data_IF_249425353642
#
_entry.id   IF_249425353642
#
_cell.length_a   1.000
_cell.length_b   1.000
_cell.length_c   1.000
_cell.angle_alpha   90.00
_cell.angle_beta   90.00
_cell.angle_gamma   90.00
#
_symmetry.space_group_name_H-M   'P 1'
#
loop_
_entity.id
_entity.type
_entity.pdbx_description
1 polymer ?
#
# COMPACT_ATOMS: atom_id res chain seq x y z
N UNK A 1 13.23 -8.50 -20.79
CA UNK A 1 14.24 -8.31 -19.92
C UNK A 1 14.10 -7.26 -19.07
N UNK A 2 13.59 -7.19 -18.21
CA UNK A 2 12.77 -5.79 -17.04
C UNK A 2 14.19 -5.95 -16.57
N UNK A 3 15.31 -5.08 -16.27
CA UNK A 3 16.71 -4.96 -15.81
C UNK A 3 16.95 -4.38 -14.35
N UNK A 4 16.07 -3.52 -14.03
CA UNK A 4 15.47 -3.60 -12.69
C UNK A 4 15.64 -4.34 -11.66
N UNK A 5 14.93 -5.70 -12.03
CA UNK A 5 14.68 -7.04 -11.16
C UNK A 5 16.01 -7.58 -10.49
N UNK A 6 16.52 -7.94 -11.75
CA UNK A 6 17.88 -8.27 -11.51
C UNK A 6 18.87 -8.06 -10.81
N UNK A 7 18.56 -6.55 -10.81
CA UNK A 7 19.80 -5.59 -10.11
C UNK A 7 19.44 -5.69 -8.70
N UNK A 8 18.10 -5.34 -8.26
CA UNK A 8 17.71 -5.58 -6.47
C UNK A 8 17.93 -7.36 -5.87
N UNK A 9 17.95 -8.05 -6.90
CA UNK A 9 18.30 -9.69 -6.21
C UNK A 9 19.87 -9.65 -6.00
N UNK A 10 20.68 -8.95 -7.48
CA UNK A 10 21.75 -8.99 -6.67
C UNK A 10 22.14 -8.09 -5.61
N UNK A 11 21.36 -7.33 -5.57
CA UNK A 11 22.03 -6.07 -3.94
C UNK A 11 21.10 -6.26 -2.86
N UNK A 12 20.27 -7.62 -3.11
CA UNK A 12 18.83 -7.21 -1.91
C UNK A 12 18.84 -8.97 -1.04
N UNK A 13 19.94 -8.84 -0.25
CA UNK A 13 19.54 -9.47 0.72
C UNK A 13 20.68 -8.75 2.04
N UNK A 14 20.50 -8.87 3.37
CA UNK A 14 20.99 -8.04 4.29
C UNK A 14 22.42 -9.58 4.76
N UNK A 15 21.94 -10.35 4.25
CA UNK A 15 22.95 -11.54 4.43
C UNK A 15 22.78 -12.48 3.15
N UNK A 16 24.01 -13.32 3.48
CA UNK A 16 23.58 -14.42 2.13
C UNK A 16 22.21 -15.66 2.69
N UNK A 17 21.86 -15.31 3.76
CA UNK A 17 20.59 -16.38 3.90
C UNK A 17 18.95 -15.40 4.06
N UNK A 18 19.57 -14.13 3.64
CA UNK A 18 17.97 -13.45 3.72
C UNK A 18 17.36 -13.96 2.74
N UNK A 19 16.09 -13.82 3.55
CA UNK A 19 14.56 -14.44 2.31
C UNK A 19 14.23 -13.72 2.02
N UNK A 20 14.45 -12.33 2.04
CA UNK A 20 13.95 -11.39 1.41
C UNK A 20 14.89 -10.26 0.71
N UNK A 21 14.20 -9.89 -0.18
CA UNK A 21 14.72 -8.30 -0.80
C UNK A 21 14.21 -6.97 -0.05
N UNK A 22 14.90 -6.14 0.26
CA UNK A 22 14.53 -4.77 1.12
C UNK A 22 14.39 -3.97 -0.44
N UNK A 23 13.01 -3.17 -0.06
CA UNK A 23 12.18 -2.59 -0.90
C UNK A 23 12.29 -1.10 -0.15
N UNK A 24 12.73 0.14 -1.10
CA UNK A 24 12.73 1.20 -1.27
C UNK A 24 12.12 2.09 -1.43
N UNK A 25 11.31 3.41 -1.05
CA UNK A 25 10.74 4.49 -1.57
C UNK A 25 11.03 5.18 -2.44
N UNK A 26 10.35 5.75 -3.52
CA UNK A 26 10.78 6.69 -4.42
C UNK A 26 10.59 7.99 -4.20
N UNK A 27 9.83 8.63 -3.39
CA UNK A 27 9.28 9.92 -2.57
C UNK A 27 9.49 10.10 -1.44
N UNK A 28 9.82 11.32 -1.03
CA UNK A 28 10.00 11.83 0.38
C UNK A 28 8.16 11.45 0.55
N UNK A 29 8.04 11.23 2.03
CA UNK A 29 7.12 10.81 2.28
C UNK A 29 6.75 11.57 3.60
N UNK A 30 5.37 12.41 4.17
CA UNK A 30 5.58 12.95 5.39
C UNK A 30 3.79 12.18 5.99
N UNK A 31 3.96 11.19 6.72
CA UNK A 31 2.78 10.58 7.57
C UNK A 31 2.22 11.56 8.23
N UNK A 32 0.97 12.13 8.59
CA UNK A 32 0.85 13.33 8.94
C UNK A 32 -0.12 12.94 10.54
N UNK A 33 -0.78 11.52 9.89
CA UNK A 33 -1.79 11.03 10.63
C UNK A 33 -1.35 8.96 11.12
N UNK A 34 -2.10 8.68 11.50
CA UNK A 34 -2.06 7.14 12.08
C UNK A 34 -3.19 6.19 10.74
N UNK A 35 -3.86 7.48 9.98
CA UNK A 35 -4.31 6.32 8.88
C UNK A 35 -3.59 5.47 7.91
N UNK A 36 -3.71 4.92 7.40
CA UNK A 36 -3.37 3.98 6.00
C UNK A 36 -2.69 4.27 4.70
N UNK A 37 -1.46 4.71 4.14
CA UNK A 37 -1.17 5.63 3.47
C UNK A 37 -0.83 4.37 2.24
N UNK A 38 -0.53 4.64 0.93
CA UNK A 38 0.27 4.10 -0.12
C UNK A 38 1.26 4.50 -0.16
N UNK A 39 2.60 4.58 -0.35
CA UNK A 39 3.93 5.01 -0.69
C UNK A 39 4.66 4.40 -1.93
N UNK A 40 4.68 4.70 -2.93
CA UNK A 40 5.66 4.51 -4.50
C UNK A 40 7.02 3.87 -3.76
N UNK A 41 6.61 2.47 -4.37
CA UNK A 41 8.43 1.90 -4.10
C UNK A 41 9.56 2.46 -5.49
N UNK A 42 10.52 2.63 -5.91
CA UNK A 42 11.17 2.79 -6.73
C UNK A 42 10.83 1.35 -7.48
N UNK A 43 10.01 0.11 -7.27
CA UNK A 43 9.86 -1.16 -8.37
C UNK A 43 8.51 -0.78 -9.13
N UNK A 44 8.44 -1.47 -9.98
CA UNK A 44 7.22 -1.66 -11.06
C UNK A 44 7.22 -3.51 -11.05
N UNK A 45 6.10 -4.32 -10.71
CA UNK A 45 6.06 -5.57 -11.77
C UNK A 45 6.72 -5.90 -12.92
N UNK A 46 6.64 -7.06 -13.31
CA UNK A 46 6.47 -7.90 -12.70
C UNK A 46 8.09 -8.34 -12.06
N UNK A 47 7.55 -8.89 -10.82
CA UNK A 47 8.92 -9.69 -10.65
C UNK A 47 9.88 -10.65 -10.79
N UNK A 48 9.40 -10.91 -12.32
CA UNK A 48 10.37 -12.07 -12.94
C UNK A 48 10.33 -13.20 -12.48
N UNK A 49 10.86 -14.23 -12.91
CA UNK A 49 11.45 -15.74 -12.88
C UNK A 49 9.94 -16.19 -12.64
N UNK A 50 8.82 -16.16 -13.02
CA UNK A 50 7.63 -17.14 -12.69
C UNK A 50 7.49 -16.48 -11.23
N UNK A 51 7.64 -15.67 -10.32
CA UNK A 51 7.61 -15.24 -9.09
C UNK A 51 6.37 -14.60 -8.51
N UNK A 52 5.85 -15.15 -7.59
CA UNK A 52 4.95 -13.80 -6.67
C UNK A 52 5.52 -13.20 -5.65
N UNK A 53 5.38 -12.18 -4.68
CA UNK A 53 5.93 -12.10 -3.70
C UNK A 53 5.16 -11.73 -2.43
N UNK A 54 5.58 -11.86 -0.90
CA UNK A 54 4.45 -11.27 0.26
C UNK A 54 5.28 -10.05 0.11
N UNK A 55 4.73 -8.75 0.11
CA UNK A 55 5.36 -7.37 0.92
C UNK A 55 4.99 -7.43 2.52
N UNK A 56 6.00 -7.39 3.06
CA UNK A 56 6.12 -7.14 4.54
C UNK A 56 6.94 -6.35 5.09
N UNK A 57 6.48 -5.35 6.12
CA UNK A 57 7.42 -4.30 6.85
C UNK A 57 8.72 -4.79 7.25
N UNK A 58 10.25 -3.80 7.40
CA UNK A 58 11.18 -4.56 7.88
C UNK A 58 11.37 -4.32 9.07
N UNK A 59 12.13 -5.25 10.17
CA UNK A 59 11.43 -5.49 11.61
C UNK A 59 11.94 -4.13 12.24
N UNK A 60 12.84 -3.17 11.51
CA UNK A 60 13.85 -2.69 11.95
C UNK A 60 12.92 -1.13 12.05
N UNK A 61 12.17 -1.05 10.67
CA UNK A 61 10.72 0.33 10.96
C UNK A 61 9.55 -0.22 11.78
N UNK A 62 9.49 -1.49 12.03
CA UNK A 62 8.21 -2.01 13.15
C UNK A 62 8.97 -1.67 14.74
N UNK A 63 10.11 -1.65 14.80
CA UNK A 63 10.30 -1.17 15.85
C UNK A 63 10.40 0.69 16.50
N UNK A 64 10.44 1.21 14.95
CA UNK A 64 10.34 3.15 15.02
C UNK A 64 9.03 3.12 14.95
N UNK A 65 7.77 2.21 15.44
CA UNK A 65 6.37 2.58 15.06
C UNK A 65 6.15 2.51 13.48
N UNK A 66 6.64 2.47 12.31
CA UNK A 66 6.33 2.35 10.99
C UNK A 66 5.68 0.84 10.86
N UNK A 67 3.99 0.60 10.34
CA UNK A 67 3.92 -0.77 10.34
C UNK A 67 3.39 -0.62 9.03
N UNK A 68 4.13 -1.64 8.49
CA UNK A 68 3.88 -2.10 6.80
C UNK A 68 2.45 -2.82 6.49
N UNK A 69 1.41 -2.51 6.40
CA UNK A 69 0.31 -3.30 6.47
C UNK A 69 1.00 -4.68 4.98
N UNK A 70 0.39 -5.85 5.74
CA UNK A 70 0.96 -7.54 4.36
C UNK A 70 0.69 -6.88 2.82
N UNK A 71 1.15 -7.30 1.76
CA UNK A 71 0.72 -7.28 0.71
C UNK A 71 1.44 -8.47 0.28
N UNK A 72 -0.08 -9.21 -1.23
CA UNK A 72 0.07 -10.19 -2.28
C UNK A 72 0.66 -9.39 -3.68
N UNK A 73 1.70 -9.57 -3.93
CA UNK A 73 2.21 -9.34 -5.37
C UNK A 73 2.14 -10.45 -6.18
N UNK A 74 1.49 -10.53 -7.17
CA UNK A 74 1.16 -11.51 -7.86
C UNK A 74 2.11 -11.11 -9.22
N UNK A 75 2.19 -12.59 -9.82
CA UNK A 75 3.29 -12.85 -10.80
C UNK A 75 3.62 -12.29 -12.02
N UNK A 76 2.19 -11.81 -12.71
CA UNK A 76 1.58 -10.75 -13.84
C UNK A 76 0.97 -9.71 -13.36
N UNK A 77 1.35 -9.12 -12.20
CA UNK A 77 1.15 -7.59 -11.75
C UNK A 77 2.19 -6.53 -12.35
N UNK A 78 1.73 -5.72 -13.18
CA UNK A 78 2.47 -4.95 -13.49
C UNK A 78 2.86 -3.51 -13.55
N UNK A 79 2.27 -3.27 -12.22
CA UNK A 79 2.32 -1.61 -11.94
C UNK A 79 3.50 -1.48 -11.07
N UNK A 80 3.22 -0.11 -10.12
CA UNK A 80 3.88 -0.01 -9.40
C UNK A 80 3.38 -0.32 -7.96
N UNK A 81 4.76 -1.52 -7.37
CA UNK A 81 4.53 -1.99 -6.24
C UNK A 81 4.26 -0.51 -4.97
N UNK A 82 3.22 -0.53 -4.60
CA UNK A 82 2.93 0.44 -3.67
C UNK A 82 2.88 -0.33 -1.97
N UNK A 83 3.87 0.51 -1.45
CA UNK A 83 4.21 -0.09 0.21
C UNK A 83 2.68 0.67 0.95
N UNK A 84 2.14 -0.21 1.44
CA UNK A 84 1.14 -0.13 2.88
C UNK A 84 1.50 0.40 3.82
N UNK A 85 1.71 1.86 4.48
CA UNK A 85 2.09 1.97 5.91
C UNK A 85 0.87 2.45 6.36
N UNK A 86 1.04 2.44 7.92
CA UNK A 86 0.21 3.06 8.72
C UNK A 86 1.58 3.32 9.97
N UNK A 87 1.49 5.02 10.07
CA UNK A 87 2.51 5.59 11.50
C UNK A 87 1.54 4.93 12.87
N UNK A 88 2.52 4.67 13.73
CA UNK A 88 2.08 4.42 14.97
C UNK A 88 2.08 5.87 15.44
N UNK A 89 2.61 6.36 15.67
CA UNK A 89 3.07 7.87 16.12
C UNK A 89 3.24 9.04 15.20
N UNK A 90 2.49 9.45 14.66
CA UNK A 90 2.72 10.62 13.53
C UNK A 90 3.27 11.77 14.44
N UNK A 91 3.68 12.54 14.26
CA UNK A 91 4.17 12.82 12.48
C UNK A 91 5.50 12.02 12.08
N UNK A 92 5.57 11.01 10.95
CA UNK A 92 7.01 10.38 10.37
C UNK A 92 7.26 10.72 9.06
N UNK A 93 8.32 11.39 9.01
CA UNK A 93 8.90 11.69 7.79
C UNK A 93 10.02 10.61 7.55
N UNK A 94 9.79 9.97 6.42
CA UNK A 94 10.65 8.96 5.50
C UNK A 94 10.87 9.73 3.94
N UNK A 95 12.46 9.36 3.70
CA UNK A 95 13.06 10.33 2.83
C UNK A 95 13.03 8.90 1.59
N UNK A 96 12.99 9.55 0.54
CA UNK A 96 13.34 9.02 -0.32
C UNK A 96 14.34 7.87 -0.75
N UNK A 97 14.41 6.86 -1.05
CA UNK A 97 15.62 5.67 -1.09
C UNK A 97 15.52 4.37 0.04
N UNK A 98 14.63 5.12 1.35
CA UNK A 98 14.79 4.78 2.56
C UNK A 98 14.15 3.02 2.09
N UNK A 99 14.43 2.21 2.72
CA UNK A 99 14.02 1.16 2.49
C UNK A 99 13.49 0.70 3.90
N UNK A 100 11.98 0.62 3.63
CA UNK A 100 10.87 0.63 4.59
C UNK A 100 10.49 -0.85 4.55
N UNK A 101 9.95 -1.92 3.80
CA UNK A 101 9.40 -2.61 3.67
C UNK A 101 10.94 -4.14 2.97
N UNK A 102 10.20 -5.08 2.83
CA UNK A 102 10.86 -5.55 2.08
C UNK A 102 10.03 -7.21 1.14
N UNK A 103 10.39 -7.25 0.08
CA UNK A 103 9.61 -8.54 -0.25
C UNK A 103 9.86 -9.96 -0.02
N UNK A 104 9.15 -11.07 0.18
CA UNK A 104 9.63 -12.29 -0.02
C UNK A 104 8.90 -13.30 -1.15
N UNK A 105 10.09 -13.53 -1.93
CA UNK A 105 9.83 -14.47 -3.30
C UNK A 105 9.54 -15.91 -2.50
N UNK A 106 8.35 -15.84 -3.93
CA UNK A 106 7.55 -17.58 -3.58
C UNK A 106 6.90 -18.18 -5.24
N UNK A 107 6.99 -19.22 -5.18
CA UNK A 107 6.12 -19.68 -6.20
C UNK A 107 4.79 -20.09 -5.92
N UNK A 108 3.93 -19.30 -6.01
CA UNK A 108 2.61 -19.60 -6.29
C UNK A 108 1.98 -21.18 -6.86
N UNK A 109 1.51 -22.06 -6.15
CA UNK A 109 0.80 -23.12 -6.65
C UNK A 109 -0.35 -23.00 -6.70
N UNK A 110 -1.55 -22.02 -6.88
CA UNK A 110 -2.99 -22.06 -6.85
C UNK A 110 -2.89 -22.51 -8.08
N UNK A 111 -4.71 -23.50 -8.32
CA UNK A 111 -5.09 -23.85 -9.21
C UNK A 111 -5.16 -22.75 -10.11
N UNK A 112 -5.08 -22.66 -11.58
CA UNK A 112 -4.93 -22.06 -12.80
C UNK A 112 -6.84 -22.40 -13.06
N UNK A 113 -7.43 -21.14 -12.02
CA UNK A 113 -8.93 -20.61 -12.74
C UNK A 113 -8.81 -19.74 -13.67
N UNK A 114 -10.28 -19.63 -14.48
CA UNK A 114 -10.29 -18.51 -16.08
C UNK A 114 -8.68 -17.15 -16.13
N UNK A 115 -8.28 -17.70 -17.58
CA UNK A 115 -7.30 -16.62 -18.04
C UNK A 115 -7.51 -15.16 -17.92
N UNK A 116 -7.73 -14.51 -17.05
CA UNK A 116 -7.56 -13.37 -17.06
C UNK A 116 -6.18 -12.62 -16.64
N UNK A 117 -5.40 -11.79 -17.25
CA UNK A 117 -4.33 -11.16 -16.59
C UNK A 117 -4.75 -9.98 -15.63
N UNK A 118 -3.80 -10.45 -14.17
CA UNK A 118 -3.88 -9.00 -13.09
C UNK A 118 -3.55 -7.24 -13.86
N UNK A 119 -2.68 -7.37 -14.80
CA UNK A 119 -2.03 -6.37 -15.37
C UNK A 119 -1.70 -5.14 -14.00
N UNK A 120 -2.19 -3.96 -14.13
CA UNK A 120 -1.27 -2.98 -13.25
C UNK A 120 -2.58 -2.74 -12.40
N UNK A 121 -3.80 -3.29 -11.74
CA UNK A 121 -4.29 -2.65 -11.03
C UNK A 121 -4.07 -3.80 -10.33
N UNK A 122 -4.24 -2.52 -8.80
CA UNK A 122 -4.18 -2.75 -7.27
C UNK A 122 -4.80 -2.76 -6.64
N UNK A 123 -4.93 -3.41 -4.76
CA UNK A 123 -5.77 -2.46 -4.17
C UNK A 123 -7.31 -3.04 -3.95
N UNK A 124 -7.58 -4.11 -4.61
CA UNK A 124 -9.05 -4.59 -4.36
C UNK A 124 -9.73 -4.31 -6.03
N UNK A 125 -8.97 -3.60 -6.87
CA UNK A 125 -9.46 -3.36 -8.56
C UNK A 125 -10.22 -4.36 -8.94
N UNK A 126 -10.60 -6.08 -8.42
CA UNK A 126 -10.88 -7.00 -9.22
C UNK A 126 -12.34 -7.43 -8.55
N UNK A 127 -12.47 -6.75 -7.15
CA UNK A 127 -13.35 -7.11 -6.24
C UNK A 127 -14.11 -5.74 -6.30
N UNK A 128 -15.66 -5.64 -5.90
CA UNK A 128 -16.45 -5.14 -5.28
C UNK A 128 -16.46 -4.33 -4.31
N UNK A 129 -16.65 -2.96 -3.80
CA UNK A 129 -15.62 -3.10 -2.18
C UNK A 129 -16.60 -3.73 -1.81
N UNK A 130 -16.24 -4.56 -0.52
CA UNK A 130 -16.95 -5.20 0.67
C UNK A 130 -17.39 -4.36 1.81
N UNK A 131 -16.35 -3.78 1.62
CA UNK A 131 -15.78 -2.86 3.58
C UNK A 131 -16.22 -1.34 3.19
N UNK A 132 -16.55 -0.43 4.05
CA UNK A 132 -17.87 1.05 3.60
C UNK A 132 -16.58 1.46 5.12
N UNK A 133 -15.73 2.53 4.95
CA UNK A 133 -15.49 3.21 5.69
C UNK A 133 -16.43 4.19 6.29
N UNK A 134 -17.08 4.18 7.73
CA UNK A 134 -18.00 5.24 8.42
C UNK A 134 -16.80 6.08 8.83
N UNK A 135 -17.25 7.55 8.20
CA UNK A 135 -16.78 8.53 8.93
C UNK A 135 -17.19 9.36 9.78
N UNK A 136 -17.38 9.47 11.11
CA UNK A 136 -18.36 9.78 12.14
C UNK A 136 -18.12 11.44 11.62
N UNK A 137 -18.92 11.93 10.77
CA UNK A 137 -19.13 14.06 10.28
C UNK A 137 -19.62 14.46 11.71
N UNK A 138 -18.57 15.14 12.36
CA UNK A 138 -18.70 15.65 13.46
C UNK A 138 -19.70 17.27 13.31
N UNK A 139 -19.51 17.49 12.19
CA UNK A 139 -20.61 18.53 11.77
C UNK A 139 -21.83 17.88 11.20
N UNK A 140 -22.90 18.53 11.95
CA UNK A 140 -24.11 18.04 11.70
C UNK A 140 -24.87 18.84 10.36
N UNK A 141 -24.11 19.24 9.73
CA UNK A 141 -24.29 19.81 8.36
C UNK A 141 -23.56 19.83 7.42
N UNK A 142 -23.16 20.11 5.83
CA UNK A 142 -22.66 20.71 5.36
C UNK A 142 -22.90 22.17 5.40
N UNK A 143 -22.16 22.94 5.42
CA UNK A 143 -22.66 24.54 5.98
C UNK A 143 -22.40 25.13 4.85
N UNK A 144 -23.45 25.54 3.75
CA UNK A 144 -23.37 26.85 3.01
C UNK A 144 -23.41 27.84 3.42
N UNK A 145 -22.11 28.60 3.84
CA UNK A 145 -22.85 30.28 4.43
C UNK A 145 -23.56 30.85 4.07
N UNK A 146 -24.81 31.11 4.07
CA UNK A 146 -25.89 32.02 3.24
C UNK A 146 -26.51 32.49 5.00
N UNK A 147 -26.59 33.65 4.80
CA UNK A 147 -27.08 34.41 6.39
C UNK A 147 -28.27 34.30 6.48
N UNK A 148 -28.99 33.77 7.88
CA UNK A 148 -30.13 34.20 8.53
C UNK A 148 -30.83 32.83 8.57
N UNK A 149 -30.64 31.50 8.69
CA UNK A 149 -32.06 30.81 8.90
C UNK A 149 -31.78 29.76 9.96
N UNK A 150 -32.50 29.26 11.05
CA UNK A 150 -32.11 28.43 12.22
C UNK A 150 -33.18 27.13 11.59
N UNK A 151 -32.52 25.84 11.84
CA UNK A 151 -33.43 25.09 11.90
C UNK A 151 -32.76 23.60 11.94
N UNK A 152 -33.05 22.80 13.07
CA UNK A 152 -33.77 21.16 13.42
C UNK A 152 -32.94 19.91 12.68
N UNK A 153 -32.57 19.34 14.39
CA UNK A 153 -31.05 17.81 14.06
C UNK A 153 -31.80 16.88 13.14
N UNK A 154 -31.02 15.68 12.13
CA UNK A 154 -30.87 14.63 11.98
C UNK A 154 -30.00 14.36 11.68
N UNK A 155 -29.41 12.99 11.61
CA UNK A 155 -27.86 11.92 11.33
C UNK A 155 -27.94 11.83 10.24
N UNK A 156 -26.83 12.31 9.02
CA UNK A 156 -26.33 11.93 7.89
C UNK A 156 -25.20 10.98 7.73
N UNK A 157 -25.39 9.89 7.33
CA UNK A 157 -23.99 9.10 7.04
C UNK A 157 -23.90 9.36 6.05
N UNK A 158 -22.27 9.45 5.57
CA UNK A 158 -21.70 9.58 4.07
C UNK A 158 -20.70 8.64 3.60
N UNK A 159 -21.23 7.74 2.53
CA UNK A 159 -20.13 6.95 2.37
C UNK A 159 -19.59 7.12 1.16
N UNK A 160 -17.92 7.91 1.48
CA UNK A 160 -16.70 8.35 0.19
C UNK A 160 -16.48 6.58 -0.22
N UNK A 161 -16.68 6.18 -1.08
CA UNK A 161 -15.56 5.41 -2.11
C UNK A 161 -14.09 6.16 -2.35
N UNK A 162 -13.35 5.34 -1.94
CA UNK A 162 -12.36 5.63 -1.98
C UNK A 162 -11.76 5.25 -2.96
N UNK A 163 -11.28 5.84 -4.36
CA UNK A 163 -10.72 5.40 -6.16
C UNK A 163 -9.10 5.69 -5.17
N UNK A 164 -8.52 3.81 -4.97
CA UNK A 164 -7.03 4.61 -5.06
C UNK A 164 -6.52 4.51 -5.77
#
# INVERSE_FOLDING_TARGET
MPLEWARLIRCGGATRGSAGVDLATAADVTLADDKVQIVPSVVNGPLGYGLSALLIGRSSMSKQGLFVLPGLIDVDYTGNIGIMVRALFPPVNIAAGTRIAQLIPFQSSVPKTKLTERGSHGFGSTDSPQVAFAMTVTQRKPSRMVPGQNSTTGTLFLFRHAHY
#
